data_IF_402318985028
#
_entry.id   IF_402318985028
#
_cell.length_a   1.000
_cell.length_b   1.000
_cell.length_c   1.000
_cell.angle_alpha   90.00
_cell.angle_beta   90.00
_cell.angle_gamma   90.00
#
_symmetry.space_group_name_H-M   'P 1'
#
loop_
_entity.id
_entity.type
_entity.pdbx_description
1 polymer ?
#
# COMPACT_ATOMS: atom_id res chain seq x y z
N UNK A 1 -2.07 2.01 -5.83
CA UNK A 1 -3.66 1.77 -5.68
C UNK A 1 -3.27 -0.06 -5.11
N UNK A 2 -4.45 -0.29 -4.37
CA UNK A 2 -4.42 -1.71 -3.76
C UNK A 2 -6.21 -2.30 -4.66
N UNK A 3 -5.74 -2.89 -5.52
CA UNK A 3 -6.61 -3.66 -6.68
C UNK A 3 -6.87 -4.92 -6.72
N UNK A 4 -8.27 -5.41 -7.64
CA UNK A 4 -8.60 -6.70 -7.61
C UNK A 4 -9.29 -7.23 -5.99
N UNK A 5 -9.85 -8.07 -6.53
CA UNK A 5 -10.92 -9.20 -5.83
C UNK A 5 -10.41 -10.30 -5.30
N UNK A 6 -10.69 -11.04 -4.49
CA UNK A 6 -9.85 -12.53 -3.73
C UNK A 6 -11.06 -13.48 -5.23
N UNK A 7 -9.79 -14.28 -5.45
CA UNK A 7 -10.38 -15.27 -6.18
C UNK A 7 -10.09 -16.81 -5.43
N UNK A 8 -10.92 -17.79 -5.49
CA UNK A 8 -11.18 -19.05 -5.06
C UNK A 8 -11.85 -19.09 -3.71
N UNK A 9 -12.33 -18.05 -2.98
CA UNK A 9 -13.13 -18.25 -1.51
C UNK A 9 -14.51 -19.37 -1.76
N UNK A 10 -14.57 -19.78 -3.29
CA UNK A 10 -16.03 -20.23 -3.40
C UNK A 10 -17.21 -19.54 -2.82
N UNK A 11 -18.67 -20.15 -2.90
CA UNK A 11 -19.27 -19.37 -2.36
C UNK A 11 -20.10 -18.94 -0.81
N UNK A 12 -19.91 -17.65 -0.90
CA UNK A 12 -20.39 -17.03 0.45
C UNK A 12 -21.85 -16.92 0.60
N UNK A 13 -22.33 -17.25 1.94
CA UNK A 13 -23.72 -17.06 2.57
C UNK A 13 -23.53 -16.30 3.88
N UNK A 14 -22.65 -16.62 4.54
CA UNK A 14 -22.89 -15.96 5.62
C UNK A 14 -21.36 -15.23 6.33
N UNK A 15 -20.85 -13.97 7.01
CA UNK A 15 -19.82 -13.74 7.41
C UNK A 15 -19.74 -13.11 9.11
N UNK A 16 -18.96 -13.58 9.77
CA UNK A 16 -19.22 -12.48 10.84
C UNK A 16 -17.51 -12.47 11.59
N UNK A 17 -17.25 -11.61 12.25
CA UNK A 17 -16.42 -11.19 13.11
C UNK A 17 -16.48 -11.74 14.28
N UNK A 18 -15.10 -13.23 14.42
CA UNK A 18 -15.19 -13.86 15.66
C UNK A 18 -13.91 -12.64 16.03
N UNK A 19 -14.47 -11.80 17.78
CA UNK A 19 -13.56 -11.02 18.34
C UNK A 19 -12.30 -11.37 18.93
N UNK A 20 -12.58 -13.21 20.03
CA UNK A 20 -12.09 -13.55 20.36
C UNK A 20 -10.31 -13.88 20.27
N UNK A 21 -10.80 -14.04 18.69
CA UNK A 21 -9.53 -14.59 17.64
C UNK A 21 -9.33 -13.48 16.75
N UNK A 22 -9.51 -12.99 16.63
CA UNK A 22 -9.37 -11.40 15.77
C UNK A 22 -9.78 -11.75 14.18
N UNK A 23 -10.76 -12.93 13.84
CA UNK A 23 -10.47 -13.40 12.83
C UNK A 23 -12.43 -12.90 12.03
N UNK A 24 -12.28 -13.10 11.17
CA UNK A 24 -13.71 -12.92 10.11
C UNK A 24 -14.11 -14.33 9.67
N UNK A 25 -14.88 -15.20 10.36
CA UNK A 25 -15.59 -16.37 9.82
C UNK A 25 -16.42 -16.22 8.33
N UNK A 26 -16.31 -17.24 8.06
CA UNK A 26 -17.24 -17.70 6.74
C UNK A 26 -17.81 -18.78 6.23
N UNK A 27 -18.89 -18.62 6.44
CA UNK A 27 -19.73 -19.82 6.81
C UNK A 27 -19.84 -20.60 7.60
N UNK A 28 -19.33 -20.95 8.72
CA UNK A 28 -18.83 -21.52 9.89
C UNK A 28 -17.90 -22.98 9.35
N UNK A 29 -17.40 -22.51 7.75
CA UNK A 29 -16.27 -23.42 7.02
C UNK A 29 -14.64 -23.17 7.17
N UNK A 30 -14.63 -22.00 7.24
CA UNK A 30 -13.59 -21.34 6.95
C UNK A 30 -13.43 -19.94 8.03
N UNK A 31 -12.19 -19.59 8.54
CA UNK A 31 -11.69 -18.31 9.24
C UNK A 31 -10.42 -17.57 8.28
N UNK A 32 -10.86 -16.74 8.06
CA UNK A 32 -9.62 -15.51 7.64
C UNK A 32 -9.22 -14.82 9.35
N UNK A 33 -7.82 -15.03 9.10
CA UNK A 33 -6.98 -14.13 10.34
C UNK A 33 -6.73 -13.17 9.80
N UNK A 34 -6.58 -11.67 9.61
CA UNK A 34 -6.40 -10.60 9.12
C UNK A 34 -5.36 -10.36 10.07
N UNK A 35 -4.50 -9.73 8.85
CA UNK A 35 -2.74 -9.30 9.67
C UNK A 35 -2.67 -8.17 10.06
N UNK A 36 -3.99 -7.53 10.08
CA UNK A 36 -4.17 -5.72 10.09
C UNK A 36 -4.81 -5.59 11.38
N UNK A 37 -4.54 -4.50 12.13
CA UNK A 37 -5.13 -4.52 13.47
C UNK A 37 -6.90 -4.16 13.42
N UNK A 38 -7.55 -4.76 14.16
CA UNK A 38 -8.88 -4.64 14.44
C UNK A 38 -9.65 -3.00 13.79
N UNK A 39 -8.88 -2.03 14.23
CA UNK A 39 -9.14 -0.60 13.96
C UNK A 39 -8.91 -0.34 11.80
N UNK A 40 -7.90 -0.99 11.21
CA UNK A 40 -7.42 -0.58 10.05
C UNK A 40 -8.37 -1.67 9.62
N UNK A 41 -8.84 -3.06 10.09
CA UNK A 41 -9.53 -3.46 9.02
C UNK A 41 -11.09 -3.02 9.10
N UNK A 42 -11.56 -2.61 10.02
CA UNK A 42 -13.00 -2.08 10.22
C UNK A 42 -13.18 -0.24 9.64
N UNK A 43 -12.05 0.28 9.20
CA UNK A 43 -11.19 1.59 7.88
C UNK A 43 -11.89 0.95 6.80
N UNK A 44 -11.15 -0.43 6.41
CA UNK A 44 -11.07 -1.01 5.13
C UNK A 44 -12.47 -1.24 4.51
N UNK A 45 -13.06 -1.92 5.45
CA UNK A 45 -14.62 -2.15 5.23
C UNK A 45 -15.68 -1.06 5.50
N UNK A 46 -15.42 -0.02 5.63
CA UNK A 46 -16.40 1.21 5.53
C UNK A 46 -15.99 1.86 4.78
N UNK A 47 -14.79 1.44 3.67
CA UNK A 47 -14.14 2.22 2.89
C UNK A 47 -14.70 1.63 1.69
N UNK A 48 -14.25 0.14 1.60
CA UNK A 48 -14.78 -1.03 0.71
C UNK A 48 -16.34 -0.77 0.27
N UNK A 49 -17.28 -0.64 1.06
CA UNK A 49 -18.51 -0.56 1.38
C UNK A 49 -18.76 0.71 0.87
N UNK A 50 -18.22 1.62 0.81
CA UNK A 50 -18.57 3.21 0.20
C UNK A 50 -18.39 3.13 -1.29
N UNK A 51 -16.73 3.18 -1.69
CA UNK A 51 -16.25 2.90 -2.61
C UNK A 51 -15.27 1.85 -3.07
N UNK A 52 -15.00 1.31 -3.88
CA UNK A 52 -14.04 0.16 -4.55
C UNK A 52 -12.52 0.56 -4.46
N UNK A 53 -12.39 1.89 -4.64
CA UNK A 53 -11.17 2.22 -4.79
C UNK A 53 -10.37 2.77 -3.44
N UNK A 54 -9.19 2.36 -3.14
CA UNK A 54 -8.32 2.60 -2.14
C UNK A 54 -7.02 2.70 -2.32
N UNK A 55 -6.61 4.15 -1.91
CA UNK A 55 -4.72 4.58 -2.66
C UNK A 55 -4.98 5.87 -2.58
N UNK A 56 -3.37 6.46 -2.90
CA UNK A 56 -2.85 7.30 -2.38
C UNK A 56 -2.40 8.04 -3.84
N UNK A 57 -2.49 9.31 -3.97
CA UNK A 57 -1.29 9.83 -4.94
C UNK A 57 -0.75 11.07 -4.78
N UNK A 58 1.27 11.09 -4.41
CA UNK A 58 1.89 11.71 -4.30
C UNK A 58 2.49 12.66 -5.52
N UNK A 59 2.44 14.25 -5.04
CA UNK A 59 2.92 15.12 -5.87
C UNK A 59 2.64 16.39 -5.62
N UNK A 60 2.50 17.25 -6.51
CA UNK A 60 2.06 18.81 -5.82
C UNK A 60 0.44 18.85 -5.43
N UNK A 61 -0.14 17.79 -5.65
CA UNK A 61 -1.70 17.51 -4.31
C UNK A 61 -0.88 16.42 -3.85
N UNK A 62 -1.66 15.86 -2.37
CA UNK A 62 -1.53 14.24 -1.81
C UNK A 62 -3.24 13.98 -1.79
N UNK A 63 -3.27 13.00 -2.63
CA UNK A 63 -5.10 12.35 -2.94
C UNK A 63 -5.00 11.23 -2.06
N UNK A 64 -5.62 11.11 -1.37
CA UNK A 64 -6.29 9.97 -1.07
C UNK A 64 -7.57 9.70 -1.32
N UNK A 65 -7.62 8.15 -1.75
CA UNK A 65 -9.04 7.54 -2.22
C UNK A 65 -9.53 6.50 -1.05
N UNK A 66 -11.09 6.32 -0.87
CA UNK A 66 -11.24 5.39 -0.10
C UNK A 66 -11.60 5.25 1.10
N UNK A 67 -10.18 5.90 1.71
CA UNK A 67 -9.94 5.88 3.18
C UNK A 67 -9.58 7.15 4.14
N UNK A 68 -10.24 7.55 5.01
CA UNK A 68 -9.93 8.78 5.43
C UNK A 68 -8.20 9.28 5.57
N UNK A 69 -8.05 10.12 5.29
CA UNK A 69 -6.81 11.18 4.54
C UNK A 69 -5.87 11.04 5.71
N UNK A 70 -6.47 11.00 7.38
CA UNK A 70 -5.50 10.69 8.45
C UNK A 70 -4.83 9.57 8.85
N UNK A 71 -6.08 8.07 8.30
CA UNK A 71 -5.90 7.41 9.05
C UNK A 71 -4.54 6.40 8.82
N UNK A 72 -4.17 5.08 9.49
CA UNK A 72 -3.07 4.90 9.82
C UNK A 72 -2.78 3.98 7.92
N UNK A 73 -3.94 3.64 7.56
CA UNK A 73 -4.21 2.99 5.88
C UNK A 73 -3.70 4.02 4.90
N UNK A 74 -4.52 5.27 5.41
CA UNK A 74 -3.64 6.40 4.29
C UNK A 74 -2.31 6.66 4.59
N UNK A 75 -1.80 7.07 5.82
CA UNK A 75 -0.13 7.59 6.31
C UNK A 75 0.77 5.95 5.57
N UNK A 76 0.37 4.66 5.92
CA UNK A 76 1.55 3.55 5.11
C UNK A 76 1.38 3.67 3.54
N UNK A 77 0.07 4.20 3.15
CA UNK A 77 -0.08 4.08 1.63
C UNK A 77 0.98 5.26 1.14
N UNK A 78 0.85 6.24 1.70
CA UNK A 78 1.66 7.46 1.30
C UNK A 78 3.20 7.42 1.56
N UNK A 79 3.46 6.54 3.30
CA UNK A 79 5.08 5.85 3.04
C UNK A 79 5.41 5.12 2.31
N UNK A 80 5.03 4.05 1.93
CA UNK A 80 5.04 3.35 1.00
C UNK A 80 5.06 3.94 -0.76
N UNK A 81 4.44 4.50 -1.21
CA UNK A 81 4.55 5.68 -2.14
C UNK A 81 5.60 6.19 -2.29
N UNK A 82 6.07 7.27 -1.15
CA UNK A 82 7.30 7.88 -1.58
C UNK A 82 8.11 7.37 -1.61
N UNK A 83 8.61 5.69 -0.64
CA UNK A 83 9.86 5.20 -0.64
C UNK A 83 9.60 4.88 -2.18
N UNK A 84 8.90 3.71 -2.66
CA UNK A 84 8.86 3.21 -4.09
C UNK A 84 8.89 4.27 -5.30
N UNK A 85 8.46 5.23 -5.28
CA UNK A 85 8.62 6.80 -5.79
C UNK A 85 10.47 7.10 -6.47
N UNK A 86 11.19 7.12 -4.81
CA UNK A 86 12.19 7.27 -4.18
C UNK A 86 13.24 6.27 -5.05
N UNK A 87 12.55 5.04 -5.18
CA UNK A 87 13.55 4.04 -6.11
C UNK A 87 13.00 4.16 -7.86
N UNK A 88 12.08 4.21 -8.11
CA UNK A 88 11.60 4.33 -9.67
C UNK A 88 12.50 5.62 -10.23
N UNK A 89 12.30 6.59 -9.49
CA UNK A 89 13.04 8.01 -10.19
C UNK A 89 14.52 8.12 -9.26
N UNK A 90 14.72 7.47 -8.57
CA UNK A 90 16.58 7.31 -8.28
C UNK A 90 17.03 8.29 -7.88
N UNK A 91 16.04 9.02 -6.90
CA UNK A 91 16.53 10.75 -6.32
C UNK A 91 17.58 10.56 -5.16
N UNK A 92 17.13 9.09 -4.23
CA UNK A 92 18.10 8.61 -3.20
C UNK A 92 17.35 9.88 -2.04
N UNK A 93 16.35 10.50 -1.98
CA UNK A 93 16.18 11.55 -0.72
C UNK A 93 15.62 10.75 -0.01
N UNK A 94 14.83 9.98 -0.14
CA UNK A 94 14.10 9.16 0.99
C UNK A 94 14.92 7.92 1.54
N UNK A 95 15.27 7.15 0.86
CA UNK A 95 16.66 5.66 0.82
C UNK A 95 17.83 5.89 0.79
N UNK A 96 18.50 6.99 1.40
CA UNK A 96 19.71 7.61 1.54
C UNK A 96 20.15 6.65 2.37
N UNK A 97 21.13 5.90 2.12
CA UNK A 97 21.96 4.77 2.67
C UNK A 97 21.56 3.23 2.70
N UNK A 98 20.18 3.30 2.07
CA UNK A 98 19.61 1.95 2.10
C UNK A 98 20.47 1.07 0.73
N UNK A 99 20.16 -0.06 1.19
CA UNK A 99 21.00 -1.26 0.37
C UNK A 99 19.75 -2.20 -0.13
N UNK A 100 19.91 -1.80 -1.89
CA UNK A 100 18.93 -2.30 -2.21
C UNK A 100 19.06 -3.66 -3.07
N UNK A 101 18.17 -4.66 -3.68
CA UNK A 101 18.00 -6.05 -4.26
C UNK A 101 19.52 -6.26 -4.71
N UNK A 102 20.12 -7.31 -4.56
CA UNK A 102 21.45 -7.85 -5.42
C UNK A 102 22.03 -6.25 -5.96
N UNK A 103 22.54 -5.27 -4.67
CA UNK A 103 23.08 -4.47 -5.14
C UNK A 103 22.92 -3.25 -6.15
N UNK A 104 21.93 -3.34 -6.24
CA UNK A 104 20.91 -2.58 -7.39
C UNK A 104 21.46 -1.35 -7.21
N UNK A 105 21.79 -0.32 -8.54
CA UNK A 105 21.76 0.87 -8.04
C UNK A 105 20.75 1.77 -8.80
N UNK A 106 20.00 2.44 -8.48
CA UNK A 106 18.60 3.56 -9.07
C UNK A 106 19.30 4.20 -9.94
N UNK A 107 18.61 4.06 -11.17
CA UNK A 107 19.28 4.97 -12.33
C UNK A 107 18.36 6.11 -12.21
N UNK A 108 19.11 7.56 -12.04
CA UNK A 108 18.41 8.85 -12.61
C UNK A 108 18.42 9.07 -13.75
N UNK A 109 17.33 9.95 -14.37
CA UNK A 109 16.77 9.99 -15.25
C UNK A 109 17.33 11.53 -15.50
N UNK A 110 17.83 11.75 -16.92
CA UNK A 110 18.46 12.74 -17.30
C UNK A 110 17.03 13.77 -17.10
N UNK A 111 17.18 15.22 -16.63
CA UNK A 111 16.35 16.30 -16.85
C UNK A 111 15.03 15.96 -15.33
N UNK A 112 14.11 16.96 -15.60
CA UNK A 112 12.94 16.51 -15.02
C UNK A 112 11.62 15.92 -16.17
N UNK A 113 11.68 13.92 -16.01
CA UNK A 113 10.47 13.79 -16.79
C UNK A 113 9.17 14.02 -16.28
N UNK A 114 8.31 14.58 -16.97
CA UNK A 114 6.99 14.72 -16.51
C UNK A 114 6.20 13.45 -16.82
N UNK A 115 6.07 12.77 -15.19
CA UNK A 115 6.19 10.95 -15.57
C UNK A 115 5.67 10.93 -14.37
N UNK A 116 4.33 10.41 -14.17
CA UNK A 116 3.83 9.68 -12.57
C UNK A 116 4.27 8.09 -12.39
N UNK A 117 4.45 7.60 -11.38
CA UNK A 117 5.08 5.78 -11.37
C UNK A 117 3.58 5.71 -10.63
N UNK A 118 2.57 4.14 -11.35
CA UNK A 118 1.79 4.22 -10.95
C UNK A 118 2.19 2.63 -10.19
N UNK A 119 2.16 2.33 -8.69
CA UNK A 119 2.03 1.24 -8.06
C UNK A 119 0.80 0.64 -7.71
N UNK A 120 0.94 -0.77 -8.48
CA UNK A 120 -0.64 -1.72 -8.29
C UNK A 120 0.21 -2.97 -7.59
N UNK A 121 -0.66 -3.22 -6.55
CA UNK A 121 -0.20 -4.65 -5.85
C UNK A 121 -1.79 -5.12 -5.92
N UNK A 122 -1.79 -5.99 -6.33
CA UNK A 122 -2.74 -6.85 -7.37
C UNK A 122 -2.66 -8.47 -7.65
N UNK A 123 -3.60 -9.20 -7.89
CA UNK A 123 -3.50 -10.33 -8.52
C UNK A 123 -3.00 -11.48 -6.98
N UNK A 124 -4.07 -10.87 -6.13
CA UNK A 124 -4.61 -11.23 -4.93
C UNK A 124 -4.91 -12.88 -5.33
N UNK A 125 -4.42 -14.08 -4.93
CA UNK A 125 -4.67 -15.84 -4.59
C UNK A 125 -5.34 -16.06 -3.64
N UNK A 126 -6.45 -16.33 -3.42
CA UNK A 126 -6.46 -16.92 -1.80
C UNK A 126 -6.60 -18.52 -2.15
N UNK A 127 -6.49 -19.60 -0.97
CA UNK A 127 -6.76 -20.90 -0.94
C UNK A 127 -7.43 -21.10 0.76
N UNK A 128 -8.33 -22.10 0.75
CA UNK A 128 -8.90 -22.58 1.69
C UNK A 128 -7.97 -23.62 2.16
N UNK A 129 -6.97 -23.81 2.93
CA UNK A 129 -6.84 -25.01 3.77
C UNK A 129 -6.59 -25.34 4.89
N UNK A 130 -7.12 -26.03 5.51
CA UNK A 130 -7.45 -26.60 7.11
C UNK A 130 -8.63 -25.46 7.48
N UNK A 131 -9.24 -25.32 6.74
CA UNK A 131 -10.22 -24.02 7.59
C UNK A 131 -10.13 -23.12 7.87
N UNK A 132 -8.49 -22.20 6.88
CA UNK A 132 -8.17 -21.04 7.06
C UNK A 132 -8.22 -20.90 5.84
N UNK A 133 -8.16 -19.19 5.46
CA UNK A 133 -8.40 -19.13 4.41
C UNK A 133 -6.85 -17.80 4.68
N UNK A 134 -6.09 -18.09 3.38
CA UNK A 134 -4.49 -18.13 2.79
C UNK A 134 -4.15 -17.21 2.01
N UNK A 135 -3.21 -16.06 2.18
CA UNK A 135 -2.90 -15.91 0.33
C UNK A 135 -1.58 -16.45 0.08
N UNK A 136 -1.93 -16.78 -1.20
CA UNK A 136 -1.02 -17.46 -1.62
C UNK A 136 -0.02 -16.85 -2.29
N UNK A 137 -0.87 -15.90 -3.79
CA UNK A 137 0.27 -14.81 -3.97
C UNK A 137 -0.67 -13.30 -4.01
N UNK A 138 0.53 -12.45 -4.55
CA UNK A 138 0.27 -11.41 -4.61
C UNK A 138 1.65 -10.66 -5.87
N UNK A 139 0.89 -9.72 -6.12
CA UNK A 139 2.30 -9.38 -7.43
C UNK A 139 2.14 -7.24 -7.31
N UNK A 140 3.16 -7.08 -7.73
CA UNK A 140 3.49 -5.56 -7.29
C UNK A 140 4.01 -5.24 -9.15
N UNK A 141 2.64 -4.41 -9.86
CA UNK A 141 2.90 -4.00 -11.28
C UNK A 141 3.29 -2.90 -10.87
N UNK A 142 4.08 -1.95 -11.70
CA UNK A 142 4.80 -0.62 -11.98
C UNK A 142 5.01 -0.16 -13.26
N UNK A 143 3.55 1.00 -13.03
CA UNK A 143 3.28 1.46 -14.61
C UNK A 143 4.38 3.27 -14.62
N UNK A 144 4.80 3.58 -15.74
CA UNK A 144 4.77 5.10 -15.96
C UNK A 144 4.02 5.51 -16.99
N UNK A 145 3.34 6.21 -16.46
CA UNK A 145 2.85 7.52 -17.38
C UNK A 145 3.15 8.66 -17.60
N UNK A 146 3.33 9.20 -18.68
CA UNK A 146 3.55 10.46 -19.37
C UNK A 146 2.61 11.52 -18.75
N UNK A 147 2.63 12.39 -18.12
CA UNK A 147 1.90 13.59 -17.69
C UNK A 147 2.19 14.75 -18.29
N UNK A 148 0.96 15.49 -18.82
CA UNK A 148 0.09 16.70 -19.42
C UNK A 148 0.66 17.93 -18.49
N UNK A 149 0.99 18.91 -18.85
CA UNK A 149 1.14 20.39 -18.13
C UNK A 149 0.01 20.35 -17.78
N UNK A 150 -1.29 20.20 -17.96
CA UNK A 150 -2.79 20.17 -17.68
C UNK A 150 -3.02 19.47 -16.27
N UNK A 151 -3.89 20.25 -15.28
CA UNK A 151 -4.03 19.30 -14.16
C UNK A 151 -5.83 19.35 -14.24
N UNK A 152 -6.23 18.14 -13.23
CA UNK A 152 -7.86 18.16 -12.93
C UNK A 152 -8.04 19.07 -12.24
N UNK A 153 -9.13 19.27 -11.77
CA UNK A 153 -9.92 20.34 -11.11
C UNK A 153 -9.28 20.45 -9.40
N UNK A 154 -8.92 18.74 -8.84
CA UNK A 154 -8.82 18.43 -8.17
C UNK A 154 -7.24 19.12 -8.01
N UNK A 155 -6.38 19.12 -8.47
CA UNK A 155 -4.79 18.81 -8.62
C UNK A 155 -4.47 18.19 -8.90
N UNK A 156 -5.14 16.73 -9.31
CA UNK A 156 -4.49 15.56 -9.92
C UNK A 156 -4.07 15.44 -11.41
N UNK A 157 -2.84 15.21 -11.83
CA UNK A 157 -1.92 14.82 -12.78
C UNK A 157 -3.22 14.17 -14.04
N UNK A 158 -2.90 14.80 -14.96
CA UNK A 158 -3.63 14.35 -16.55
C UNK A 158 -2.60 13.56 -16.86
N UNK A 159 -2.96 12.32 -17.73
CA UNK A 159 -2.10 11.66 -18.76
C UNK A 159 -2.07 12.18 -20.04
N UNK A 160 -0.74 12.50 -20.38
CA UNK A 160 -0.37 13.08 -21.75
C UNK A 160 -0.62 11.82 -22.63
N UNK A 161 -1.83 11.87 -23.04
CA UNK A 161 -2.25 10.77 -24.14
C UNK A 161 -1.40 10.63 -25.58
N UNK A 162 -0.96 12.23 -25.95
CA UNK A 162 -0.34 12.54 -27.01
C UNK A 162 1.16 11.45 -26.66
N UNK A 163 2.01 11.61 -25.81
CA UNK A 163 3.47 10.68 -25.54
C UNK A 163 3.09 9.56 -25.49
N UNK A 164 1.86 8.98 -24.76
CA UNK A 164 0.98 7.88 -24.53
C UNK A 164 0.86 6.94 -25.93
N UNK A 165 0.11 7.98 -26.88
CA UNK A 165 0.18 7.19 -28.07
C UNK A 165 1.86 7.07 -28.94
N UNK A 166 2.60 8.32 -29.12
CA UNK A 166 3.87 8.17 -29.33
C UNK A 166 4.45 6.96 -29.13
N UNK A 167 4.61 6.21 -27.95
CA UNK A 167 4.89 5.51 -27.24
C UNK A 167 6.93 6.10 -26.70
N UNK A 168 6.21 7.88 -26.07
CA UNK A 168 7.30 7.94 -25.71
C UNK A 168 8.08 6.96 -24.30
N UNK A 169 9.41 6.84 -24.06
CA UNK A 169 9.59 5.74 -23.09
C UNK A 169 10.62 6.08 -22.44
N UNK A 170 10.87 5.96 -20.75
CA UNK A 170 11.67 6.26 -19.82
C UNK A 170 12.50 5.22 -19.09
N UNK A 171 13.47 5.08 -20.66
CA UNK A 171 14.32 3.73 -20.28
C UNK A 171 15.17 3.69 -18.94
N UNK A 172 15.69 4.82 -18.14
CA UNK A 172 16.10 4.33 -16.74
C UNK A 172 15.24 4.46 -15.69
N UNK A 173 13.89 4.74 -15.73
CA UNK A 173 12.60 4.41 -15.09
C UNK A 173 12.20 3.53 -15.32
N UNK A 174 12.18 3.07 -16.35
CA UNK A 174 11.60 1.54 -16.75
C UNK A 174 12.68 0.73 -15.93
N UNK A 175 13.67 0.72 -16.37
CA UNK A 175 14.93 -0.27 -15.57
C UNK A 175 14.53 -0.11 -14.42
N UNK A 176 14.29 0.99 -13.58
CA UNK A 176 14.26 1.10 -11.97
C UNK A 176 12.62 0.12 -11.42
N UNK A 177 11.38 0.67 -11.86
CA UNK A 177 10.56 0.16 -12.04
C UNK A 177 10.46 -1.24 -12.08
N UNK A 178 10.92 -1.91 -13.29
CA UNK A 178 11.17 -3.66 -13.92
C UNK A 178 11.82 -4.16 -12.41
N UNK A 179 13.16 -3.27 -11.78
CA UNK A 179 14.18 -4.11 -11.25
C UNK A 179 13.61 -4.34 -9.59
N UNK A 180 12.42 -2.65 -9.32
CA UNK A 180 11.23 -3.11 -8.18
C UNK A 180 10.50 -4.30 -8.48
N UNK A 181 9.56 -4.29 -9.56
CA UNK A 181 8.63 -5.36 -9.09
C UNK A 181 8.76 -6.95 -9.55
N UNK A 182 10.37 -7.07 -9.89
CA UNK A 182 11.45 -8.60 -9.95
C UNK A 182 11.70 -8.53 -8.39
N UNK A 183 12.12 -8.06 -7.67
CA UNK A 183 12.30 -8.29 -6.44
C UNK A 183 11.46 -7.31 -5.21
N UNK A 184 10.13 -7.95 -5.55
CA UNK A 184 9.05 -6.89 -4.22
C UNK A 184 9.44 -7.96 -3.54
N UNK A 185 9.83 -9.15 -2.91
CA UNK A 185 9.97 -10.01 -2.10
C UNK A 185 11.07 -9.48 -1.22
N UNK A 186 12.37 -8.65 -1.65
CA UNK A 186 13.11 -7.87 -1.00
C UNK A 186 12.87 -6.98 -0.14
N UNK A 187 11.88 -6.41 -1.10
CA UNK A 187 11.36 -4.57 -0.70
C UNK A 187 10.29 -5.11 0.63
N UNK A 188 9.61 -6.23 0.45
CA UNK A 188 8.15 -6.49 1.49
C UNK A 188 9.24 -6.87 2.97
N UNK A 189 10.62 -6.64 3.08
CA UNK A 189 11.72 -6.76 4.02
C UNK A 189 11.47 -4.79 4.93
N UNK A 190 10.97 -4.09 4.15
CA UNK A 190 10.47 -2.77 4.54
C UNK A 190 9.24 -3.07 5.34
N UNK A 191 9.26 -2.62 6.75
CA UNK A 191 7.65 -2.61 7.19
C UNK A 191 6.69 -1.74 6.50
N UNK A 192 7.17 -0.66 5.99
CA UNK A 192 5.95 -0.14 5.59
C UNK A 192 5.21 -0.52 4.41
N UNK A 193 6.34 -0.79 3.32
CA UNK A 193 6.06 -2.09 2.16
C UNK A 193 5.05 -3.04 2.37
N UNK A 194 5.83 -3.94 3.15
CA UNK A 194 5.08 -4.73 3.66
C UNK A 194 3.74 -4.99 4.31
N UNK A 195 3.11 -3.67 4.99
CA UNK A 195 2.19 -3.14 5.80
C UNK A 195 0.96 -2.57 4.72
N UNK A 196 2.01 -2.01 3.53
CA UNK A 196 1.17 -1.78 2.51
C UNK A 196 0.36 -3.04 1.50
N UNK A 197 1.32 -3.78 1.55
CA UNK A 197 0.53 -5.38 0.53
C UNK A 197 -0.26 -5.89 1.76
N UNK A 198 -0.51 -6.06 3.24
CA UNK A 198 -1.19 -6.45 4.11
C UNK A 198 -2.08 -5.80 3.63
N UNK A 199 -2.44 -4.27 3.58
CA UNK A 199 -3.63 -3.89 3.37
C UNK A 199 -4.22 -4.32 1.79
N UNK A 200 -3.62 -4.32 1.61
CA UNK A 200 -3.80 -4.81 -0.45
C UNK A 200 -4.67 -6.30 -0.21
N UNK A 201 -4.18 -7.11 0.39
CA UNK A 201 -4.46 -8.59 0.59
C UNK A 201 -5.62 -8.24 1.64
N UNK A 202 -6.29 -7.68 2.51
CA UNK A 202 -7.30 -7.49 3.42
C UNK A 202 -8.15 -6.77 2.37
N UNK A 203 -7.67 -6.05 1.93
CA UNK A 203 -9.02 -5.17 0.77
C UNK A 203 -9.31 -6.52 -0.75
N UNK A 204 -8.59 -7.09 -0.97
CA UNK A 204 -9.13 -7.69 -1.69
C UNK A 204 -9.77 -8.81 -1.35
N UNK A 205 -9.62 -9.36 -0.17
CA UNK A 205 -10.31 -10.26 0.73
C UNK A 205 -11.60 -9.48 0.88
N UNK A 206 -11.89 -8.20 1.46
CA UNK A 206 -13.17 -7.42 1.82
C UNK A 206 -13.64 -7.58 0.24
N UNK A 207 -13.09 -7.16 -0.65
CA UNK A 207 -13.79 -7.29 -2.21
C UNK A 207 -14.16 -8.33 -2.57
N UNK A 208 -13.82 -9.13 -2.46
CA UNK A 208 -14.40 -11.05 -2.71
C UNK A 208 -15.67 -11.54 -1.71
N UNK A 209 -15.24 -10.99 0.04
CA UNK A 209 -16.20 -11.52 0.16
C UNK A 209 -17.86 -10.64 -0.03
N UNK A 210 -17.63 -9.16 -0.50
CA UNK A 210 -19.00 -7.97 -0.58
C UNK A 210 -19.19 -8.70 -2.41
N UNK A 211 -18.23 -8.88 -2.88
CA UNK A 211 -18.81 -9.51 -4.02
C UNK A 211 -19.64 -10.63 -4.46
N UNK A 212 -19.88 -11.38 -3.19
CA UNK A 212 -20.53 -12.56 -2.81
C UNK A 212 -21.81 -12.09 -2.04
N UNK A 213 -22.30 -10.55 -1.53
CA UNK A 213 -23.32 -9.78 -0.69
C UNK A 213 -22.89 -9.54 0.55
N UNK A 214 -21.73 -10.16 1.17
CA UNK A 214 -21.53 -9.77 2.48
C UNK A 214 -21.66 -8.35 2.61
N UNK A 215 -22.19 -8.02 3.73
CA UNK A 215 -22.21 -6.37 4.37
C UNK A 215 -21.36 -5.85 5.07
N UNK A 216 -19.75 -5.01 4.02
CA UNK A 216 -19.33 -4.58 4.50
C UNK A 216 -19.63 -3.39 6.16
N UNK A 217 -20.73 -2.65 6.34
CA UNK A 217 -20.88 -1.94 7.07
C UNK A 217 -21.01 -2.60 8.17
N UNK A 218 -21.70 -4.05 8.46
CA UNK A 218 -22.31 -4.65 9.45
C UNK A 218 -21.04 -5.03 10.20
N UNK A 219 -20.36 -5.94 9.12
CA UNK A 219 -18.78 -6.42 9.78
C UNK A 219 -17.90 -4.94 10.44
N UNK A 220 -17.66 -3.85 9.71
CA UNK A 220 -17.06 -2.93 10.98
C UNK A 220 -17.71 -2.43 12.16
N UNK A 221 -19.28 -2.40 11.93
CA UNK A 221 -19.45 -2.50 13.28
C UNK A 221 -19.35 -3.26 14.71
N UNK A 222 -19.61 -4.69 14.04
CA UNK A 222 -19.09 -6.07 14.54
C UNK A 222 -17.68 -5.96 15.34
N UNK A 223 -16.88 -5.26 14.55
CA UNK A 223 -15.37 -5.06 14.62
C UNK A 223 -15.45 -3.76 15.69
N UNK A 224 -15.84 -2.70 15.86
CA UNK A 224 -15.76 -1.70 15.93
C UNK A 224 -16.62 -1.97 18.17
N UNK A 225 -17.75 -2.95 17.70
CA UNK A 225 -17.92 -3.61 18.94
C UNK A 225 -16.69 -3.84 20.00
N UNK A 226 -15.74 -4.83 19.02
CA UNK A 226 -14.54 -5.70 19.75
C UNK A 226 -14.46 -4.51 20.99
N UNK A 227 -13.70 -5.50 22.11
CA UNK A 227 -13.19 -4.92 23.60
C UNK A 227 -11.32 -4.85 22.78
N UNK A 228 -11.32 -5.24 21.35
CA UNK A 228 -9.67 -5.00 20.92
C UNK A 228 -9.90 -3.50 19.76
N UNK A 229 -10.59 -3.21 19.55
CA UNK A 229 -10.96 -1.93 18.79
C UNK A 229 -10.26 -0.94 19.72
N UNK A 230 -9.24 -0.05 19.08
CA UNK A 230 -9.27 1.31 19.85
C UNK A 230 -9.04 2.13 18.75
N UNK A 231 -9.42 3.53 19.00
CA UNK A 231 -9.45 5.07 18.28
C UNK A 231 -8.14 5.80 18.43
N UNK A 232 -7.28 5.00 17.65
CA UNK A 232 -5.85 5.67 17.04
C UNK A 232 -5.96 7.07 16.50
N UNK A 233 -4.91 7.77 16.97
CA UNK A 233 -4.56 9.22 16.62
C UNK A 233 -4.91 9.52 15.43
N UNK A 234 -5.82 10.95 14.90
CA UNK A 234 -6.37 11.37 13.60
C UNK A 234 -4.50 11.97 12.87
N UNK A 235 -4.17 11.59 12.32
CA UNK A 235 -2.95 11.71 11.63
C UNK A 235 -2.97 12.92 10.28
N UNK A 236 -3.99 13.46 10.16
CA UNK A 236 -4.43 14.84 9.08
C UNK A 236 -3.75 15.68 9.42
N UNK A 237 -2.72 16.35 10.58
CA UNK A 237 -2.39 17.55 11.13
C UNK A 237 -0.93 17.38 10.64
N UNK A 238 -0.03 16.09 10.67
CA UNK A 238 0.85 16.09 10.55
C UNK A 238 1.70 15.69 8.90
N UNK A 239 3.00 16.39 8.93
CA UNK A 239 3.56 16.97 7.61
C UNK A 239 4.17 15.01 7.48
N UNK A 240 4.07 14.88 5.97
CA UNK A 240 4.82 13.36 5.58
C UNK A 240 6.11 13.13 6.05
N UNK A 241 6.88 14.36 5.60
CA UNK A 241 8.04 14.09 6.53
C UNK A 241 8.31 13.88 7.84
N UNK A 242 6.96 14.41 8.59
CA UNK A 242 6.98 13.86 10.21
C UNK A 242 7.17 13.03 9.97
N UNK A 243 6.28 11.96 9.87
CA UNK A 243 5.73 10.58 9.71
C UNK A 243 7.00 9.56 9.26
N UNK A 244 7.63 9.90 8.40
CA UNK A 244 8.85 9.65 7.57
C UNK A 244 9.73 9.55 8.75
N UNK A 245 10.16 10.60 9.22
CA UNK A 245 11.30 10.62 10.42
C UNK A 245 10.74 9.42 11.24
N UNK A 246 9.70 9.35 11.72
CA UNK A 246 9.25 8.63 13.11
C UNK A 246 9.25 7.31 12.92
N UNK A 247 9.15 7.31 11.40
CA UNK A 247 9.47 5.85 10.80
C UNK A 247 10.69 4.99 11.25
N UNK A 248 11.42 6.03 10.50
CA UNK A 248 12.74 5.64 10.69
C UNK A 248 13.63 5.63 12.20
N UNK A 249 13.23 6.67 12.83
CA UNK A 249 13.47 6.23 14.41
C UNK A 249 12.98 4.78 14.95
N UNK A 250 11.65 4.42 14.51
CA UNK A 250 11.25 3.43 14.81
C UNK A 250 12.00 2.30 14.77
N UNK A 251 12.54 1.98 13.09
CA UNK A 251 13.62 1.36 12.97
C UNK A 251 14.38 1.24 13.98
N UNK A 252 15.09 2.40 13.80
CA UNK A 252 16.67 2.35 14.50
C UNK A 252 16.55 1.69 16.18
N UNK A 253 15.47 2.50 16.86
CA UNK A 253 15.26 1.94 18.05
C UNK A 253 15.07 0.45 17.99
N UNK A 254 14.41 0.05 17.20
CA UNK A 254 14.10 -1.78 17.48
C UNK A 254 15.04 -2.44 16.89
N UNK A 255 16.44 -1.89 16.14
CA UNK A 255 17.51 -2.08 15.23
C UNK A 255 17.07 -3.18 14.17
N UNK A 256 15.98 -3.11 13.48
CA UNK A 256 15.57 -3.68 12.64
C UNK A 256 15.88 -3.16 11.27
N UNK A 257 16.71 -2.47 11.18
CA UNK A 257 17.37 -1.65 9.74
C UNK A 257 18.70 -2.39 9.03
N UNK A 258 17.96 -3.74 8.95
CA UNK A 258 18.67 -4.74 8.08
C UNK A 258 19.62 -4.31 6.32
N UNK A 259 18.35 -3.89 5.94
CA UNK A 259 18.77 -2.96 4.72
C UNK A 259 19.12 -1.38 4.48
N UNK A 260 19.78 -0.85 5.88
CA UNK A 260 20.13 0.04 6.09
C UNK A 260 21.94 -0.12 6.34
N UNK A 261 22.51 0.54 5.24
CA UNK A 261 24.19 0.55 5.62
C UNK A 261 24.90 1.39 7.40
N UNK A 262 23.92 2.42 8.11
CA UNK A 262 23.17 2.60 9.14
C UNK A 262 22.42 2.86 9.40
N UNK A 263 22.51 3.26 11.37
CA UNK A 263 20.98 3.85 11.81
C UNK A 263 20.06 4.57 10.87
N UNK A 264 19.28 4.44 9.78
CA UNK A 264 18.66 5.38 8.87
C UNK A 264 18.10 6.80 9.53
N UNK A 265 17.30 6.72 10.85
CA UNK A 265 17.31 8.45 11.01
C UNK A 265 18.43 9.14 11.49
N UNK A 266 19.57 8.46 11.65
CA UNK A 266 20.68 9.43 12.06
C UNK A 266 21.11 9.50 10.57
N UNK A 267 21.29 8.76 9.48
CA UNK A 267 21.26 9.01 8.10
C UNK A 267 20.91 10.34 7.56
N UNK A 268 19.13 10.05 8.17
CA UNK A 268 18.46 11.10 7.15
C UNK A 268 18.50 12.47 7.91
N UNK A 269 18.80 12.91 9.29
CA UNK A 269 18.61 13.82 10.25
C UNK A 269 19.86 14.32 9.46
N UNK A 270 20.91 14.22 9.51
CA UNK A 270 22.57 14.60 8.69
C UNK A 270 22.55 15.26 7.32
N UNK A 271 21.06 15.09 6.84
CA UNK A 271 21.46 15.56 5.34
C UNK A 271 20.76 17.29 5.48
N UNK A 272 20.85 17.92 6.79
CA UNK A 272 20.47 19.25 6.74
C UNK A 272 21.21 20.40 6.24
#
# INVERSE_FOLDING_TARGET
MLEDAAAGLGAIKAVHYADKFHAVEIDNRAVYFPPVGPRDLAVLCRSLAADDRVGVSLGDAELVWGVPKGSDVALVLKLADLFLADIVFGRRETTAGYRYAKRYKPIQQAGEPKVAAFFKIHKFKFRVEKQEVQLVRSALDVSLVPLAAAKAADGANLPDMGAIKAGVRFQALEKNAKHLAKNMSYYRREKVLDQACLYGEVAAFLRGIRDHGADLLGLAMEIEASPRYSVGPDNSAQSLRTHWLAYLKSIETKREFRNWSAPPYTLQSKQR
#
